data_IF_214811816938
#
_entry.id   IF_214811816938
#
_cell.length_a   1.000
_cell.length_b   1.000
_cell.length_c   1.000
_cell.angle_alpha   90.00
_cell.angle_beta   90.00
_cell.angle_gamma   90.00
#
_symmetry.space_group_name_H-M   'P 1'
#
loop_
_entity.id
_entity.type
_entity.pdbx_description
1 polymer ?
#
# COMPACT_ATOMS: atom_id res chain seq x y z
N UNK A 1 -3.04 -3.59 -10.44
CA UNK A 1 -1.65 -3.49 -10.17
C UNK A 1 -1.32 -1.36 -9.77
N UNK A 2 -1.64 -1.07 -10.85
CA UNK A 2 -0.97 0.46 -10.69
C UNK A 2 -1.71 1.34 -9.78
N UNK A 3 -2.84 0.91 -9.43
CA UNK A 3 -3.86 1.77 -8.26
C UNK A 3 -3.22 1.06 -6.73
N UNK A 4 -2.97 -0.06 -6.55
CA UNK A 4 -2.16 -1.09 -5.42
C UNK A 4 -0.78 0.11 -5.68
N UNK A 5 -0.46 0.29 -6.06
CA UNK A 5 1.15 0.82 -6.23
C UNK A 5 0.72 2.31 -5.87
N UNK A 6 -0.31 2.95 -6.22
CA UNK A 6 -0.60 4.12 -6.25
C UNK A 6 -1.17 4.51 -4.61
N UNK A 7 -2.16 3.36 -4.09
CA UNK A 7 -2.53 3.58 -3.30
C UNK A 7 -0.90 3.20 -1.66
N UNK A 8 -0.56 2.09 -2.04
CA UNK A 8 0.77 2.09 -1.17
C UNK A 8 1.60 3.20 -1.36
N UNK A 9 1.91 3.95 -2.21
CA UNK A 9 2.95 5.06 -2.43
C UNK A 9 2.40 6.29 -1.57
N UNK A 10 0.98 6.40 -1.64
CA UNK A 10 0.51 7.80 -0.96
C UNK A 10 0.17 6.62 0.55
N UNK A 11 -0.03 5.71 1.04
CA UNK A 11 0.47 5.35 2.41
C UNK A 11 2.23 5.76 2.97
N UNK A 12 2.89 5.05 2.43
CA UNK A 12 4.19 5.30 2.48
C UNK A 12 4.70 6.97 2.71
N UNK A 13 3.87 8.12 2.20
CA UNK A 13 3.97 9.31 1.89
C UNK A 13 3.15 9.81 3.23
N UNK A 14 2.06 9.82 3.32
CA UNK A 14 1.33 10.02 4.67
C UNK A 14 0.79 8.95 5.50
N UNK A 15 1.45 9.34 6.64
CA UNK A 15 0.57 8.53 7.68
C UNK A 15 -0.69 8.51 8.14
N UNK A 16 -1.68 9.59 7.95
CA UNK A 16 -2.69 9.63 8.21
C UNK A 16 -3.14 8.75 6.77
N UNK A 17 -3.10 8.82 5.55
CA UNK A 17 -3.81 8.11 4.56
C UNK A 17 -3.58 6.37 4.90
N UNK A 18 -2.55 6.21 6.05
CA UNK A 18 -1.80 4.81 5.76
C UNK A 18 -2.75 4.77 7.11
N UNK A 19 -3.18 5.40 8.31
CA UNK A 19 -3.92 4.46 9.48
C UNK A 19 -5.30 4.45 8.24
N UNK A 20 -5.34 5.13 7.68
CA UNK A 20 -7.21 4.39 6.68
C UNK A 20 -7.02 3.50 6.01
N UNK A 21 -6.28 2.97 5.28
CA UNK A 21 -5.31 2.35 4.60
C UNK A 21 -5.73 1.26 5.78
N UNK A 22 -4.77 0.76 6.51
CA UNK A 22 -4.62 -0.18 7.52
C UNK A 22 -5.66 -0.80 8.49
N UNK A 23 -6.61 0.55 8.74
CA UNK A 23 -7.91 0.21 9.87
C UNK A 23 -9.27 0.17 8.52
N UNK A 24 -9.30 0.46 7.36
CA UNK A 24 -10.15 0.56 6.52
C UNK A 24 -9.89 0.03 5.18
N UNK A 25 -9.45 -0.69 4.89
CA UNK A 25 -8.79 -1.46 3.54
C UNK A 25 -9.60 -1.84 2.44
N UNK A 26 -10.77 -2.06 3.07
CA UNK A 26 -12.52 -2.61 2.29
C UNK A 26 -12.66 -1.59 1.85
N UNK A 27 -13.02 -0.19 2.83
CA UNK A 27 -13.42 0.89 2.34
C UNK A 27 -12.43 1.33 1.14
N UNK A 28 -11.17 1.68 1.38
CA UNK A 28 -9.90 1.86 0.34
C UNK A 28 -10.42 0.88 -1.17
N UNK A 29 -10.46 0.04 -0.68
CA UNK A 29 -10.56 -1.05 -2.06
C UNK A 29 -11.91 -0.43 -3.11
N UNK A 30 -13.05 -0.60 -2.25
CA UNK A 30 -14.60 0.37 -2.85
C UNK A 30 -14.26 1.54 -3.35
N UNK A 31 -13.76 2.36 -2.28
CA UNK A 31 -13.26 3.49 -3.32
C UNK A 31 -12.49 3.58 -4.29
N UNK A 32 -11.13 3.09 -4.75
CA UNK A 32 -10.75 2.45 -5.80
C UNK A 32 -11.06 2.14 -6.71
N UNK A 33 -12.34 1.71 -6.11
CA UNK A 33 -12.42 0.56 -7.44
C UNK A 33 -11.29 -0.77 -7.74
N UNK A 34 -11.23 -0.98 -6.59
CA UNK A 34 -10.53 -2.34 -6.79
C UNK A 34 -10.84 -3.64 -7.64
N UNK A 35 -10.42 -4.50 -8.10
CA UNK A 35 -11.29 -5.79 -8.59
C UNK A 35 -10.51 -6.72 -7.09
N UNK A 36 -11.54 -7.50 -7.51
CA UNK A 36 -11.55 -8.37 -5.95
C UNK A 36 -10.17 -9.17 -6.00
N UNK A 37 -9.54 -9.53 -6.95
CA UNK A 37 -8.09 -10.27 -6.81
C UNK A 37 -7.11 -8.72 -5.89
N UNK A 38 -7.25 -7.68 -6.50
CA UNK A 38 -6.59 -6.29 -5.68
C UNK A 38 -6.91 -6.18 -4.54
N UNK A 39 -8.30 -6.33 -4.08
CA UNK A 39 -8.71 -6.18 -2.89
C UNK A 39 -8.46 -7.42 -1.80
N UNK A 40 -7.91 -8.31 -2.46
CA UNK A 40 -7.51 -9.55 -1.70
C UNK A 40 -6.22 -9.21 -1.02
N UNK A 41 -5.32 -8.66 -2.27
CA UNK A 41 -4.00 -8.03 -2.13
C UNK A 41 -3.76 -7.16 -1.50
N UNK A 42 -4.50 -6.28 -1.85
CA UNK A 42 -4.55 -5.17 -0.27
C UNK A 42 -4.55 -5.15 0.84
N UNK A 43 -5.98 -6.23 1.37
CA UNK A 43 -6.49 -6.41 2.88
C UNK A 43 -5.36 -7.21 3.17
N UNK A 44 -4.37 -8.31 2.14
CA UNK A 44 -3.59 -9.41 3.13
C UNK A 44 -2.09 -8.39 3.07
N UNK A 45 -1.27 -8.98 1.65
CA UNK A 45 0.27 -8.51 1.50
C UNK A 45 0.82 -7.38 1.31
N UNK A 46 -0.28 -6.49 0.91
CA UNK A 46 0.20 -5.19 1.01
C UNK A 46 0.20 -4.41 2.00
N UNK A 47 -0.93 -4.69 2.87
CA UNK A 47 -1.37 -4.80 4.47
C UNK A 47 -0.48 -4.50 5.53
N UNK A 48 0.43 -5.89 5.22
CA UNK A 48 1.36 -6.40 6.07
C UNK A 48 2.50 -5.63 5.93
N UNK A 49 3.32 -5.22 4.36
CA UNK A 49 4.34 -3.89 4.00
C UNK A 49 4.07 -2.56 4.65
N UNK A 50 2.79 -2.25 4.77
CA UNK A 50 2.27 -0.72 4.68
C UNK A 50 3.16 -0.93 6.48
N UNK A 51 2.37 -2.13 7.42
CA UNK A 51 2.31 -2.19 8.90
C UNK A 51 3.49 -1.94 8.99
N UNK A 52 4.80 -2.64 8.31
CA UNK A 52 6.02 -2.67 9.39
C UNK A 52 6.71 -1.43 8.92
N UNK A 53 6.22 -0.50 8.08
CA UNK A 53 6.87 0.68 7.85
C UNK A 53 7.23 1.92 9.59
N UNK A 54 8.29 2.68 8.89
CA UNK A 54 8.77 3.15 10.44
C UNK A 54 7.58 4.35 10.26
N UNK A 55 7.03 4.96 11.58
CA UNK A 55 6.22 5.57 12.50
C UNK A 55 6.76 6.78 12.57
N UNK A 56 6.79 8.22 11.91
CA UNK A 56 6.43 8.06 10.35
C UNK A 56 7.41 8.21 9.41
N UNK A 57 7.35 7.18 8.15
CA UNK A 57 8.66 7.31 7.26
C UNK A 57 8.95 8.74 7.20
N UNK A 58 10.61 8.95 7.34
CA UNK A 58 11.01 10.50 7.15
C UNK A 58 10.93 10.53 5.76
N UNK A 59 10.79 12.35 5.22
CA UNK A 59 10.89 12.49 4.24
C UNK A 59 12.34 12.11 2.87
N UNK A 60 13.15 12.00 3.38
CA UNK A 60 14.36 11.59 2.90
C UNK A 60 14.40 10.10 2.39
N UNK A 61 13.28 9.27 3.72
CA UNK A 61 13.41 8.02 3.37
C UNK A 61 12.23 7.53 2.02
N UNK A 62 10.60 8.60 1.92
CA UNK A 62 9.83 8.44 1.73
C UNK A 62 10.08 7.13 0.08
N UNK A 63 10.97 8.37 -0.56
CA UNK A 63 10.89 7.35 -2.45
C UNK A 63 11.90 5.80 -2.28
N UNK A 64 12.66 5.69 -1.13
CA UNK A 64 13.13 4.32 -1.10
C UNK A 64 11.90 3.31 -0.57
N UNK A 65 11.63 3.78 0.16
CA UNK A 65 10.29 3.01 0.85
C UNK A 65 9.00 2.85 0.11
N UNK A 66 9.01 3.68 -0.84
CA UNK A 66 8.08 3.74 -2.24
C UNK A 66 8.43 2.68 -3.26
N UNK A 67 9.48 2.90 -3.86
CA UNK A 67 10.35 2.06 -4.81
C UNK A 67 10.50 0.56 -3.98
N UNK A 68 10.92 0.09 -2.57
CA UNK A 68 10.75 -0.90 -2.04
C UNK A 68 9.37 -1.98 -1.86
N UNK A 69 8.23 -1.00 -1.32
CA UNK A 69 6.52 -1.89 -1.51
C UNK A 69 6.02 -2.03 -3.22
N UNK A 70 6.56 -1.24 -3.83
CA UNK A 70 5.97 -1.01 -5.17
C UNK A 70 6.79 -2.48 -5.86
N UNK A 71 7.98 -2.57 -5.69
CA UNK A 71 8.72 -3.96 -6.00
C UNK A 71 8.16 -5.17 -5.48
N UNK A 72 7.87 -5.80 -4.10
CA UNK A 72 7.03 -6.02 -3.60
C UNK A 72 5.34 -6.35 -4.38
N UNK A 73 4.95 -5.27 -4.48
CA UNK A 73 3.30 -5.41 -5.22
C UNK A 73 3.77 -6.35 -6.33
N UNK A 74 4.46 -5.69 -7.20
CA UNK A 74 4.62 -5.98 -8.70
C UNK A 74 5.43 -7.41 -8.71
N UNK A 75 6.01 -8.28 -7.28
CA UNK A 75 6.39 -9.61 -7.60
C UNK A 75 5.61 -10.13 -7.11
N UNK A 76 4.33 -9.89 -6.19
CA UNK A 76 2.79 -10.65 -6.74
C UNK A 76 2.27 -10.83 -7.37
N UNK A 77 2.37 -10.20 -8.96
CA UNK A 77 1.29 -10.35 -10.14
C UNK A 77 2.58 -11.17 -10.85
N UNK A 78 3.69 -11.57 -10.57
CA UNK A 78 4.82 -11.83 -11.40
C UNK A 78 4.63 -13.20 -10.90
N UNK A 79 3.80 -14.31 -10.40
CA UNK A 79 3.29 -15.28 -9.26
C UNK A 79 2.50 -16.00 -9.78
#
# INVERSE_FOLDING_TARGET
MDKLIDIANRAVADYGFRQAVLYGAADIASKWALSEEESVLLTGQVLAELNVLPIPVQPDDIPAQQARVAEVIKGLFAS
#
